data_IF_139260824690
#
_entry.id   IF_139260824690
#
_cell.length_a   1.000
_cell.length_b   1.000
_cell.length_c   1.000
_cell.angle_alpha   90.00
_cell.angle_beta   90.00
_cell.angle_gamma   90.00
#
_symmetry.space_group_name_H-M   'P 1'
#
loop_
_entity.id
_entity.type
_entity.pdbx_description
1 polymer ?
#
# COMPACT_ATOMS: atom_id res chain seq x y z
N UNK A 1 22.57 -5.06 -9.83
CA UNK A 1 20.95 -4.96 -10.19
C UNK A 1 20.37 -3.72 -9.70
N UNK A 2 19.79 -3.49 -10.48
CA UNK A 2 19.10 -2.27 -10.08
C UNK A 2 17.57 -2.37 -9.92
N UNK A 3 16.74 -1.12 -9.32
CA UNK A 3 15.42 -0.96 -8.43
C UNK A 3 14.38 -1.07 -9.98
N UNK A 4 13.77 -2.28 -9.53
CA UNK A 4 12.49 -1.95 -10.37
C UNK A 4 10.97 -2.16 -9.78
N UNK A 5 9.93 -2.50 -10.64
CA UNK A 5 8.45 -2.20 -9.96
C UNK A 5 8.30 -3.85 -8.86
N UNK A 6 9.04 -4.72 -9.07
CA UNK A 6 8.86 -5.78 -8.58
C UNK A 6 9.47 -6.09 -7.26
N UNK A 7 10.15 -5.22 -6.72
CA UNK A 7 10.94 -4.91 -5.54
C UNK A 7 10.38 -3.46 -4.57
N UNK A 8 9.01 -3.31 -5.28
CA UNK A 8 8.29 -2.41 -4.44
C UNK A 8 8.45 -2.25 -2.56
N UNK A 9 8.03 -3.82 -2.78
CA UNK A 9 7.80 -4.38 -1.25
C UNK A 9 9.03 -3.84 -0.48
N UNK A 10 10.09 -3.54 -0.45
CA UNK A 10 11.47 -3.45 -0.07
C UNK A 10 11.06 -2.12 0.67
N UNK A 11 9.85 -1.41 0.18
CA UNK A 11 9.14 0.59 0.94
C UNK A 11 8.22 -0.25 2.08
N UNK A 12 7.02 -1.61 1.65
CA UNK A 12 5.91 -1.38 2.17
C UNK A 12 5.64 -1.15 3.38
N UNK A 13 6.77 -1.30 4.44
CA UNK A 13 6.42 -1.03 5.95
C UNK A 13 7.31 0.06 6.28
N UNK A 14 7.48 1.43 5.43
CA UNK A 14 7.74 2.88 5.55
C UNK A 14 6.32 3.82 5.85
N UNK A 15 5.64 3.61 7.21
CA UNK A 15 4.28 4.16 7.39
C UNK A 15 4.18 5.52 7.07
N UNK A 16 5.22 6.65 6.75
CA UNK A 16 4.85 7.70 6.34
C UNK A 16 4.43 7.53 4.91
N UNK A 17 4.85 6.80 4.06
CA UNK A 17 4.23 6.17 2.74
C UNK A 17 2.90 5.96 2.66
N UNK A 18 2.44 5.92 3.73
CA UNK A 18 1.13 5.15 3.47
C UNK A 18 0.49 6.41 3.28
N UNK A 19 -0.87 6.66 2.50
CA UNK A 19 -1.54 7.88 1.93
C UNK A 19 -1.86 8.65 3.05
N UNK A 20 -2.74 8.05 3.96
CA UNK A 20 -3.53 8.29 5.14
C UNK A 20 -2.38 9.27 6.50
N UNK A 21 -0.78 8.91 6.00
CA UNK A 21 0.06 9.39 6.95
C UNK A 21 0.70 9.88 6.50
N UNK A 22 0.93 10.40 5.31
CA UNK A 22 1.89 11.14 4.41
C UNK A 22 0.99 12.79 4.45
N UNK A 23 -0.65 12.36 4.03
CA UNK A 23 -0.91 14.02 4.09
C UNK A 23 -1.29 13.89 5.97
N UNK A 24 -1.12 13.38 6.57
CA UNK A 24 -0.79 14.26 8.31
C UNK A 24 0.52 14.61 8.74
N UNK A 25 1.33 14.20 7.74
CA UNK A 25 3.03 14.39 7.91
C UNK A 25 3.27 15.65 7.48
N UNK A 26 4.49 16.09 8.21
CA UNK A 26 5.13 17.53 7.81
C UNK A 26 6.11 17.69 6.90
N UNK A 27 6.42 18.32 5.95
CA UNK A 27 7.45 18.45 5.11
C UNK A 27 8.88 17.80 5.79
N UNK A 28 8.99 18.11 6.59
CA UNK A 28 10.58 17.23 6.96
C UNK A 28 9.83 15.65 7.39
N UNK A 29 8.96 14.96 8.05
CA UNK A 29 8.74 13.41 8.14
C UNK A 29 8.49 13.23 6.84
N UNK A 30 7.36 13.91 5.60
CA UNK A 30 7.70 13.61 4.52
C UNK A 30 8.91 12.89 3.93
N UNK A 31 9.94 14.28 3.93
CA UNK A 31 11.33 14.03 3.25
C UNK A 31 11.97 12.85 3.60
N UNK A 32 11.91 12.63 5.51
CA UNK A 32 12.64 11.70 5.71
C UNK A 32 12.33 10.46 5.26
N UNK A 33 11.06 10.01 5.07
CA UNK A 33 10.15 9.00 4.86
C UNK A 33 11.14 9.10 3.04
N UNK A 34 11.04 9.85 2.36
CA UNK A 34 11.58 9.81 1.31
C UNK A 34 13.09 9.56 1.31
N UNK A 35 13.98 9.98 2.22
CA UNK A 35 15.36 9.43 2.63
C UNK A 35 15.32 8.77 2.90
N UNK A 36 14.37 7.99 3.45
CA UNK A 36 14.33 6.38 3.84
C UNK A 36 14.46 5.33 2.75
N UNK A 37 13.49 5.83 1.86
CA UNK A 37 12.89 5.16 0.45
C UNK A 37 14.09 4.91 -0.34
N UNK A 38 15.27 6.59 -0.27
CA UNK A 38 16.22 5.92 -1.02
C UNK A 38 17.73 5.31 -0.48
N UNK A 39 17.22 5.32 0.86
CA UNK A 39 18.70 4.14 1.76
C UNK A 39 18.13 2.93 1.30
N UNK A 40 17.18 2.44 1.18
CA UNK A 40 16.68 0.98 1.17
C UNK A 40 16.66 0.94 -0.09
N UNK A 41 16.71 1.64 -1.57
CA UNK A 41 16.94 1.48 -3.08
C UNK A 41 18.06 1.35 -3.08
N UNK A 42 19.01 2.31 -2.82
CA UNK A 42 20.40 2.53 -2.81
C UNK A 42 21.42 1.09 -2.16
N UNK A 43 20.59 0.85 -0.98
CA UNK A 43 21.34 -0.75 -0.50
C UNK A 43 20.79 -1.75 -1.56
N UNK A 44 19.91 -2.14 -1.86
CA UNK A 44 18.96 -2.70 -2.61
C UNK A 44 20.30 -3.10 -3.97
N UNK A 45 20.60 -2.07 -4.51
CA UNK A 45 21.38 -1.65 -5.77
C UNK A 45 22.55 -2.10 -5.15
N UNK A 46 22.99 -1.70 -4.45
CA UNK A 46 24.66 -2.08 -3.94
C UNK A 46 25.54 -0.52 -4.14
N UNK A 47 24.49 0.66 -4.55
CA UNK A 47 25.51 2.29 -4.33
C UNK A 47 25.21 2.56 -2.98
N UNK A 48 26.24 3.90 -2.90
CA UNK A 48 25.85 4.81 -1.76
C UNK A 48 24.69 5.50 -1.76
N UNK A 49 24.48 5.53 -0.94
CA UNK A 49 23.02 6.48 -0.68
C UNK A 49 22.85 7.97 -0.87
N UNK A 50 21.85 8.50 -1.37
CA UNK A 50 21.85 9.89 -1.50
C UNK A 50 21.24 10.98 -1.04
N UNK A 51 21.43 11.94 -0.61
CA UNK A 51 20.92 12.70 0.13
C UNK A 51 19.22 13.08 -0.41
N UNK A 52 18.10 13.29 0.28
CA UNK A 52 17.21 13.62 -0.30
C UNK A 52 16.52 14.75 0.12
N UNK A 53 16.88 16.38 -0.74
CA UNK A 53 16.58 17.34 -0.56
C UNK A 53 14.63 18.05 -0.68
N UNK A 54 14.72 18.65 -0.08
CA UNK A 54 12.99 19.61 -0.33
C UNK A 54 13.38 21.18 -1.46
N UNK A 55 13.26 20.78 -2.68
CA UNK A 55 14.08 22.39 -3.39
C UNK A 55 12.90 23.17 -3.64
N UNK A 56 13.74 24.14 -3.58
CA UNK A 56 13.08 25.67 -4.71
C UNK A 56 13.73 25.44 -6.01
N UNK A 57 12.91 25.17 -6.39
CA UNK A 57 13.78 25.25 -8.44
C UNK A 57 13.25 26.61 -8.50
N UNK A 58 14.27 27.42 -8.80
CA UNK A 58 14.53 28.81 -9.93
C UNK A 58 15.07 29.33 -11.14
N UNK A 59 14.56 30.10 -11.73
CA UNK A 59 15.24 30.44 -13.52
C UNK A 59 14.93 29.42 -14.62
N UNK A 60 16.08 29.04 -14.72
CA UNK A 60 15.82 28.11 -16.09
C UNK A 60 15.39 26.52 -15.63
N UNK A 61 15.26 26.27 -14.40
CA UNK A 61 14.89 25.07 -13.63
C UNK A 61 13.22 25.06 -12.91
N UNK A 62 12.42 26.21 -13.18
CA UNK A 62 11.56 26.51 -12.30
C UNK A 62 10.61 25.55 -12.88
N UNK A 63 10.28 24.68 -13.65
CA UNK A 63 9.60 23.79 -14.25
C UNK A 63 9.93 21.85 -13.74
N UNK A 64 10.72 21.88 -13.17
CA UNK A 64 11.29 20.42 -12.70
C UNK A 64 10.64 20.69 -11.67
N UNK A 65 10.32 19.60 -11.52
CA UNK A 65 9.39 18.21 -10.57
C UNK A 65 10.56 17.67 -9.66
N UNK A 66 11.59 17.32 -10.34
CA UNK A 66 12.92 16.87 -9.78
C UNK A 66 14.41 16.97 -10.48
N UNK A 67 15.33 16.59 -9.50
CA UNK A 67 16.41 16.63 -10.29
C UNK A 67 17.76 15.67 -9.14
N UNK A 68 18.38 14.97 -9.81
CA UNK A 68 19.75 14.66 -9.23
C UNK A 68 20.97 15.24 -9.83
N UNK A 69 21.27 16.17 -9.02
CA UNK A 69 22.54 16.77 -9.08
C UNK A 69 23.69 15.70 -8.72
N UNK A 70 24.56 15.52 -10.13
CA UNK A 70 25.89 14.55 -9.71
C UNK A 70 26.81 15.50 -8.86
N UNK A 71 27.09 16.56 -8.98
CA UNK A 71 28.27 17.17 -8.38
C UNK A 71 27.76 16.97 -7.19
N UNK A 72 26.68 17.46 -6.41
CA UNK A 72 26.67 17.61 -5.07
C UNK A 72 26.03 16.29 -4.36
N UNK A 73 25.89 15.17 -5.23
CA UNK A 73 25.30 13.97 -5.13
C UNK A 73 23.98 13.71 -4.35
N UNK A 74 22.68 14.99 -4.82
CA UNK A 74 22.21 15.14 -3.74
C UNK A 74 20.38 14.93 -5.07
N UNK A 75 19.65 14.06 -4.32
CA UNK A 75 18.38 13.76 -5.21
C UNK A 75 17.49 14.91 -4.71
N UNK A 76 16.52 15.88 -5.47
CA UNK A 76 16.34 17.48 -5.07
C UNK A 76 14.95 17.28 -5.93
N UNK A 77 13.71 17.80 -5.00
CA UNK A 77 12.60 16.83 -5.16
C UNK A 77 11.93 18.67 -4.83
N UNK A 78 11.31 19.00 -6.12
CA UNK A 78 10.79 20.24 -5.66
C UNK A 78 9.42 20.45 -4.69
N UNK A 79 9.72 21.15 -3.92
CA UNK A 79 8.85 21.78 -2.63
C UNK A 79 7.45 21.76 -3.18
N UNK A 80 6.87 22.35 -4.40
CA UNK A 80 5.40 22.51 -4.76
C UNK A 80 4.64 21.13 -4.20
N UNK A 81 5.30 19.84 -4.18
CA UNK A 81 4.76 18.74 -3.85
C UNK A 81 4.26 18.38 -2.67
N UNK A 82 5.41 19.60 -1.56
CA UNK A 82 4.99 19.17 -0.09
C UNK A 82 4.35 20.61 0.24
N UNK A 83 3.69 21.53 -0.30
CA UNK A 83 2.74 22.39 -0.19
C UNK A 83 1.33 22.32 0.54
N UNK A 84 0.78 22.44 1.27
CA UNK A 84 -0.76 22.42 1.73
C UNK A 84 -1.58 21.96 0.57
N UNK A 85 -1.94 22.98 -0.42
CA UNK A 85 -2.25 22.68 -1.68
C UNK A 85 -1.96 21.47 -2.54
N UNK A 86 -1.04 21.00 -2.31
CA UNK A 86 -0.74 19.46 -3.04
C UNK A 86 -0.86 18.50 -2.16
N UNK A 87 -0.76 18.46 -1.00
CA UNK A 87 -1.07 17.42 0.44
C UNK A 87 -2.66 16.90 0.18
N UNK A 88 -3.50 17.95 -0.24
CA UNK A 88 -5.13 17.48 -0.20
C UNK A 88 -5.47 16.84 -1.31
N UNK A 89 -4.20 16.73 -2.56
CA UNK A 89 -4.78 16.37 -3.58
C UNK A 89 -4.21 14.71 -3.63
N UNK A 90 -5.12 13.69 -3.94
CA UNK A 90 -5.04 12.55 -3.67
C UNK A 90 -3.62 12.05 -4.59
N UNK A 91 -3.15 12.81 -5.52
CA UNK A 91 -2.01 12.24 -6.54
C UNK A 91 -0.78 12.89 -5.74
N UNK A 92 -0.52 13.98 -5.00
CA UNK A 92 0.59 14.36 -4.66
C UNK A 92 1.71 13.45 -4.07
N UNK A 93 1.12 12.50 -3.16
CA UNK A 93 1.93 11.67 -2.83
C UNK A 93 2.59 10.64 -3.74
N UNK A 94 1.75 10.41 -4.57
CA UNK A 94 2.42 9.01 -6.08
C UNK A 94 3.21 9.85 -6.75
N UNK A 95 2.60 11.28 -6.29
CA UNK A 95 4.18 12.16 -6.95
C UNK A 95 5.44 12.15 -6.96
N UNK A 96 5.25 12.55 -5.66
CA UNK A 96 6.77 13.05 -4.67
C UNK A 96 7.56 11.43 -4.47
N UNK A 97 6.34 10.36 -4.27
CA UNK A 97 7.49 8.88 -4.06
C UNK A 97 7.77 8.47 -6.13
N UNK A 98 7.26 8.99 -6.97
CA UNK A 98 7.78 8.43 -8.36
C UNK A 98 8.71 9.44 -8.68
N UNK A 99 8.78 10.74 -8.18
CA UNK A 99 9.63 11.79 -8.93
C UNK A 99 11.06 11.34 -8.32
N UNK A 100 10.71 10.70 -6.85
CA UNK A 100 12.27 9.95 -5.64
C UNK A 100 12.65 8.91 -6.46
N UNK A 101 11.89 7.61 -7.13
CA UNK A 101 12.21 6.54 -7.63
C UNK A 101 13.05 6.87 -9.32
N UNK A 102 12.56 8.16 -9.99
CA UNK A 102 13.27 8.52 -11.19
C UNK A 102 14.93 9.29 -10.67
N UNK A 103 14.93 10.25 -10.02
CA UNK A 103 15.97 10.63 -9.35
C UNK A 103 16.60 9.77 -8.84
N UNK A 104 16.49 8.44 -8.14
CA UNK A 104 17.21 7.87 -7.74
C UNK A 104 17.47 6.72 -8.74
N UNK A 105 17.03 6.35 -9.80
CA UNK A 105 17.59 5.67 -10.75
C UNK A 105 18.57 6.43 -11.26
N UNK A 106 18.55 7.84 -11.60
CA UNK A 106 19.77 8.71 -12.47
C UNK A 106 20.91 9.12 -11.52
N UNK A 107 20.60 8.59 -9.99
CA UNK A 107 21.53 8.62 -9.01
C UNK A 107 22.33 6.89 -9.56
N UNK A 108 21.86 6.00 -9.58
CA UNK A 108 22.22 4.56 -9.87
C UNK A 108 23.13 4.70 -11.35
N UNK A 109 22.03 5.41 -12.16
CA UNK A 109 23.31 5.24 -13.51
C UNK A 109 24.42 5.93 -13.42
N UNK A 110 23.98 7.38 -12.81
CA UNK A 110 25.63 7.58 -12.56
C UNK A 110 26.15 7.08 -11.66
N UNK A 111 26.16 6.66 -10.96
CA UNK A 111 27.17 5.85 -9.80
C UNK A 111 27.86 4.43 -11.16
N UNK A 112 27.22 4.10 -11.86
CA UNK A 112 27.73 3.00 -12.48
C UNK A 112 28.40 3.58 -13.47
N UNK A 113 28.15 4.70 -14.14
CA UNK A 113 28.94 4.98 -15.39
C UNK A 113 30.28 6.09 -14.47
N UNK A 114 30.18 6.71 -13.61
CA UNK A 114 31.18 7.47 -13.12
C UNK A 114 31.74 7.14 -11.92
N UNK A 115 31.46 6.80 -10.99
CA UNK A 115 31.73 6.39 -9.94
C UNK A 115 32.80 5.26 -9.75
N UNK A 116 31.96 4.40 -10.74
CA UNK A 116 32.12 2.89 -10.51
C UNK A 116 32.21 1.70 -11.62
N UNK A 117 32.74 2.31 -12.94
CA UNK A 117 32.71 1.69 -14.15
C UNK A 117 33.30 -0.07 -13.73
N UNK A 118 32.29 -0.41 -14.57
CA UNK A 118 32.25 -2.08 -14.38
C UNK A 118 31.34 -3.03 -13.02
N UNK A 119 30.93 -1.63 -12.05
CA UNK A 119 29.68 -1.84 -11.14
C UNK A 119 28.23 -2.58 -11.70
N UNK A 120 28.17 -2.11 -13.01
CA UNK A 120 27.03 -2.66 -13.57
C UNK A 120 27.38 -2.65 -15.61
N UNK A 121 27.00 -4.19 -15.73
CA UNK A 121 27.47 -4.46 -17.18
C UNK A 121 26.12 -5.15 -17.96
N UNK A 122 25.91 -4.21 -19.30
CA UNK A 122 24.95 -4.92 -20.33
C UNK A 122 24.56 -4.23 -21.45
N UNK A 123 23.48 -4.58 -22.11
CA UNK A 123 23.11 -3.21 -23.01
C UNK A 123 22.85 -2.32 -22.90
N UNK A 124 21.38 -2.04 -21.86
CA UNK A 124 21.14 -0.78 -21.33
C UNK A 124 22.59 0.05 -20.61
N UNK A 125 23.29 -0.78 -20.23
CA UNK A 125 24.29 0.53 -19.47
C UNK A 125 25.08 1.08 -21.14
N UNK A 126 25.80 0.13 -21.92
CA UNK A 126 26.00 0.87 -23.16
C UNK A 126 25.07 2.02 -23.92
N UNK A 127 23.65 1.35 -24.01
CA UNK A 127 22.74 3.17 -23.81
C UNK A 127 22.78 4.03 -23.52
N UNK A 128 22.75 4.05 -21.59
CA UNK A 128 23.51 5.05 -21.10
C UNK A 128 24.29 6.18 -21.31
N UNK A 129 25.71 5.05 -21.74
CA UNK A 129 27.07 5.93 -21.91
C UNK A 129 26.83 7.08 -22.85
N UNK A 130 26.19 6.60 -23.88
CA UNK A 130 26.39 6.99 -25.27
C UNK A 130 25.99 8.82 -25.88
N UNK A 131 25.38 9.36 -24.31
CA UNK A 131 24.64 10.72 -25.08
C UNK A 131 25.46 11.56 -23.28
N UNK A 132 25.95 12.68 -23.50
CA UNK A 132 25.87 13.49 -22.92
C UNK A 132 24.74 13.84 -21.99
N UNK A 133 24.76 14.07 -20.97
CA UNK A 133 24.02 14.64 -19.58
C UNK A 133 23.74 16.14 -20.35
N UNK A 134 22.89 16.37 -20.71
CA UNK A 134 22.42 18.13 -20.96
C UNK A 134 20.86 17.96 -20.36
N UNK A 135 20.18 18.45 -19.71
CA UNK A 135 18.87 18.64 -19.21
C UNK A 135 18.15 19.95 -19.82
N UNK A 136 19.13 20.73 -20.92
CA UNK A 136 18.83 21.74 -21.42
C UNK A 136 18.63 20.88 -23.07
N UNK A 137 18.99 19.84 -24.03
CA UNK A 137 18.37 19.32 -24.60
C UNK A 137 16.90 19.24 -24.49
N UNK A 138 16.28 19.76 -25.80
CA UNK A 138 14.92 19.79 -25.69
C UNK A 138 14.57 18.15 -26.47
N UNK A 139 15.44 17.37 -26.47
CA UNK A 139 15.32 15.65 -26.69
C UNK A 139 15.56 14.73 -25.63
N UNK A 140 16.08 15.69 -24.65
CA UNK A 140 16.57 15.07 -23.15
C UNK A 140 15.46 14.32 -22.52
N UNK A 141 13.79 14.03 -22.88
CA UNK A 141 13.29 13.69 -22.44
C UNK A 141 13.36 12.28 -23.23
N UNK A 142 13.49 11.72 -24.08
CA UNK A 142 13.95 10.80 -25.30
C UNK A 142 14.98 10.32 -25.23
N UNK A 143 16.36 10.69 -23.93
CA UNK A 143 17.46 9.81 -23.98
C UNK A 143 16.99 8.82 -23.33
N UNK A 144 17.56 7.34 -23.92
CA UNK A 144 17.97 6.62 -23.05
C UNK A 144 17.70 6.11 -21.53
N UNK A 145 19.00 7.45 -20.62
CA UNK A 145 19.04 7.36 -19.29
C UNK A 145 17.69 7.82 -18.98
N UNK A 146 17.10 9.05 -19.34
CA UNK A 146 15.53 9.08 -19.19
C UNK A 146 14.69 8.47 -19.01
N UNK A 147 14.27 7.61 -20.47
CA UNK A 147 13.36 7.17 -20.59
C UNK A 147 13.43 6.03 -19.72
N UNK A 148 14.31 5.53 -19.23
CA UNK A 148 15.14 4.30 -18.06
C UNK A 148 14.15 4.65 -16.86
N UNK A 149 14.93 6.15 -16.63
CA UNK A 149 14.31 6.26 -14.47
C UNK A 149 12.64 6.88 -15.20
N UNK A 150 12.09 6.90 -16.19
CA UNK A 150 10.99 7.27 -16.31
C UNK A 150 9.96 5.89 -15.98
N UNK A 151 10.35 5.00 -17.10
CA UNK A 151 9.98 3.85 -17.06
C UNK A 151 10.00 2.75 -15.77
N UNK A 152 11.07 2.81 -15.04
CA UNK A 152 11.07 2.51 -13.95
C UNK A 152 9.94 3.17 -12.85
N UNK A 153 10.06 4.07 -13.00
CA UNK A 153 9.41 5.30 -11.88
C UNK A 153 7.73 5.10 -12.36
N UNK A 154 7.10 5.11 -13.17
CA UNK A 154 6.24 4.46 -13.86
C UNK A 154 5.62 3.01 -13.39
N UNK A 155 6.59 2.16 -13.42
CA UNK A 155 6.32 0.65 -13.27
C UNK A 155 5.95 0.75 -11.51
N UNK A 156 6.94 1.03 -10.92
CA UNK A 156 6.81 1.64 -9.55
C UNK A 156 6.05 2.15 -8.57
N UNK A 157 5.07 3.36 -9.27
CA UNK A 157 3.97 3.90 -8.92
C UNK A 157 2.78 2.57 -9.19
N UNK A 158 2.49 2.04 -10.56
CA UNK A 158 1.51 1.41 -10.56
C UNK A 158 1.56 0.64 -9.75
N UNK A 159 2.87 -0.28 -9.33
CA UNK A 159 3.32 -1.72 -8.76
C UNK A 159 2.41 -0.88 -6.98
N UNK A 160 2.64 -0.28 -6.89
CA UNK A 160 2.63 0.70 -5.49
C UNK A 160 0.68 0.88 -5.18
N UNK A 161 -0.07 1.20 -6.31
CA UNK A 161 -1.52 1.56 -6.57
C UNK A 161 -2.15 0.28 -6.13
N UNK A 162 -1.33 -0.73 -7.09
CA UNK A 162 -1.85 -2.57 -6.95
C UNK A 162 -1.99 -2.86 -5.76
N UNK A 163 -0.94 -2.70 -4.85
CA UNK A 163 -0.67 -3.17 -3.74
C UNK A 163 -2.21 -2.15 -2.47
N UNK A 164 -1.84 -1.07 -2.84
CA UNK A 164 -2.44 -0.39 -2.09
C UNK A 164 -4.28 -0.56 -2.06
N UNK A 165 -4.56 -1.07 -4.16
CA UNK A 165 -5.74 -1.18 -3.32
C UNK A 165 -6.31 -2.99 -3.46
N UNK A 166 -5.18 -3.91 -3.52
CA UNK A 166 -5.44 -5.21 -2.65
C UNK A 166 -5.57 -5.17 -0.74
N UNK A 167 -4.48 -3.95 -0.51
CA UNK A 167 -4.98 -3.69 0.85
C UNK A 167 -6.15 -3.45 1.63
N UNK A 168 -6.79 -2.43 0.48
CA UNK A 168 -7.77 -2.23 0.78
C UNK A 168 -9.12 -2.90 0.39
N UNK A 169 -8.94 -4.02 -0.36
CA UNK A 169 -9.76 -5.09 -0.25
C UNK A 169 -9.75 -6.04 0.36
N UNK A 170 -8.28 -6.32 0.81
CA UNK A 170 -8.23 -7.58 2.27
C UNK A 170 -8.61 -6.59 3.33
N UNK A 171 -9.07 -5.36 3.73
CA UNK A 171 -9.42 -4.87 4.89
C UNK A 171 -10.91 -4.81 4.81
N UNK A 172 -11.18 -4.86 3.47
CA UNK A 172 -13.27 -5.03 3.75
C UNK A 172 -13.86 -6.17 3.63
N UNK A 173 -12.22 -7.42 3.29
CA UNK A 173 -12.66 -8.39 3.18
C UNK A 173 -12.80 -9.17 5.13
N UNK A 174 -12.58 -8.13 6.02
CA UNK A 174 -12.45 -8.47 7.49
C UNK A 174 -14.16 -8.81 7.75
N UNK A 175 -15.07 -9.84 7.53
CA UNK A 175 -16.33 -10.30 7.96
C UNK A 175 -16.08 -10.66 8.88
N UNK A 176 -17.02 -9.82 9.98
CA UNK A 176 -17.23 -10.14 11.05
C UNK A 176 -18.54 -10.87 11.63
N UNK A 177 -18.37 -11.97 12.05
CA UNK A 177 -19.61 -12.46 12.94
C UNK A 177 -20.20 -12.10 13.93
N UNK A 178 -21.33 -11.55 13.77
CA UNK A 178 -21.78 -10.94 14.84
C UNK A 178 -22.73 -11.96 15.67
N UNK A 179 -23.41 -12.83 15.19
CA UNK A 179 -24.57 -13.44 15.87
C UNK A 179 -24.87 -15.01 15.11
N UNK A 180 -24.85 -15.95 16.25
CA UNK A 180 -25.78 -17.32 15.27
C UNK A 180 -26.81 -17.22 15.68
N UNK A 181 -27.85 -17.54 15.39
CA UNK A 181 -29.61 -17.80 15.79
C UNK A 181 -29.08 -19.02 15.03
N UNK A 182 -29.68 -20.16 16.39
CA UNK A 182 -29.55 -21.63 16.54
C UNK A 182 -31.31 -21.38 15.74
N UNK A 183 -32.20 -22.03 15.25
CA UNK A 183 -33.61 -22.06 14.59
C UNK A 183 -33.78 -23.44 14.78
N UNK A 184 -34.49 -23.99 15.95
CA UNK A 184 -35.42 -25.34 16.09
C UNK A 184 -35.91 -25.89 14.94
N UNK A 185 -35.22 -27.09 14.18
CA UNK A 185 -35.87 -28.02 12.81
C UNK A 185 -35.46 -27.05 11.54
N UNK A 186 -34.78 -26.09 11.36
CA UNK A 186 -34.30 -25.27 10.87
C UNK A 186 -32.26 -25.27 10.53
N UNK A 187 -31.64 -25.06 9.31
CA UNK A 187 -30.15 -25.14 9.08
C UNK A 187 -30.42 -23.60 10.70
N UNK A 188 -29.17 -23.11 11.17
CA UNK A 188 -28.43 -22.24 12.06
C UNK A 188 -28.55 -20.96 10.66
N UNK A 189 -28.71 -19.73 11.59
CA UNK A 189 -28.51 -18.05 10.56
C UNK A 189 -27.10 -18.04 11.40
N UNK A 190 -26.20 -17.99 10.26
CA UNK A 190 -25.04 -16.49 10.79
C UNK A 190 -25.18 -14.99 10.02
N UNK A 191 -24.73 -14.26 11.47
CA UNK A 191 -24.89 -12.57 10.64
C UNK A 191 -23.48 -12.15 10.47
N UNK A 192 -23.41 -11.42 9.37
CA UNK A 192 -22.03 -11.35 9.10
C UNK A 192 -22.22 -9.79 9.04
N UNK A 193 -21.07 -9.16 9.29
CA UNK A 193 -21.00 -7.52 8.80
C UNK A 193 -19.74 -7.31 7.87
N UNK A 194 -19.75 -7.12 7.13
CA UNK A 194 -18.71 -7.31 5.80
C UNK A 194 -17.47 -5.46 6.03
N UNK A 195 -18.52 -4.30 6.73
CA UNK A 195 -18.18 -3.15 7.13
C UNK A 195 -18.71 -2.65 8.28
N UNK A 196 -18.19 -2.01 8.85
CA UNK A 196 -18.30 -0.95 9.85
C UNK A 196 -19.93 -0.52 9.68
N UNK A 197 -19.83 -0.02 8.36
CA UNK A 197 -21.28 0.74 8.23
C UNK A 197 -22.41 -0.12 7.01
N UNK A 198 -22.22 -1.23 6.68
CA UNK A 198 -23.05 -2.12 6.13
C UNK A 198 -23.62 -2.46 7.11
N UNK A 199 -25.31 -2.59 6.69
CA UNK A 199 -26.26 -3.74 7.54
C UNK A 199 -25.77 -5.51 7.60
N UNK A 200 -26.04 -5.92 8.78
CA UNK A 200 -25.83 -7.09 8.79
C UNK A 200 -26.41 -7.87 8.21
N UNK A 201 -26.09 -9.33 6.98
CA UNK A 201 -26.87 -9.61 6.48
C UNK A 201 -26.62 -11.52 7.02
N UNK A 202 -27.99 -12.30 7.03
CA UNK A 202 -28.17 -13.40 7.35
C UNK A 202 -27.38 -14.66 6.09
N UNK A 203 -26.80 -15.38 6.43
CA UNK A 203 -26.13 -16.57 5.84
C UNK A 203 -27.00 -17.74 6.61
N UNK A 204 -27.43 -18.71 5.85
CA UNK A 204 -28.18 -20.12 6.41
C UNK A 204 -26.51 -21.24 5.76
N UNK A 205 -26.90 -21.38 6.87
CA UNK A 205 -25.15 -22.85 6.74
C UNK A 205 -25.75 -24.13 6.96
N UNK A 206 -25.88 -24.52 5.84
CA UNK A 206 -26.57 -26.38 5.49
C UNK A 206 -25.36 -26.97 5.93
N UNK A 207 -25.57 -27.98 6.79
CA UNK A 207 -24.47 -29.19 7.06
C UNK A 207 -23.97 -28.98 8.57
N UNK A 208 -24.99 -27.73 9.13
CA UNK A 208 -24.05 -27.89 10.82
C UNK A 208 -24.79 -28.87 11.66
N UNK A 209 -24.50 -29.74 12.54
CA UNK A 209 -25.19 -30.14 13.24
C UNK A 209 -25.58 -29.89 14.78
N UNK A 210 -26.60 -29.92 15.33
CA UNK A 210 -26.68 -29.85 16.60
C UNK A 210 -25.56 -30.22 17.67
N UNK A 211 -25.03 -28.93 18.15
CA UNK A 211 -23.88 -29.88 19.11
C UNK A 211 -22.58 -29.15 18.48
N UNK A 212 -22.37 -28.85 17.11
CA UNK A 212 -21.34 -28.17 17.03
C UNK A 212 -20.91 -26.99 17.61
N UNK A 213 -19.33 -26.97 17.92
CA UNK A 213 -18.84 -26.00 18.93
C UNK A 213 -19.15 -24.92 17.34
N UNK A 214 -19.89 -24.07 16.85
CA UNK A 214 -19.49 -22.63 16.43
C UNK A 214 -18.56 -21.88 16.27
N UNK A 215 -18.59 -21.33 17.73
CA UNK A 215 -17.91 -20.35 18.20
C UNK A 215 -16.25 -20.89 17.98
N UNK A 216 -15.74 -22.03 17.67
CA UNK A 216 -14.82 -22.50 17.23
C UNK A 216 -14.26 -22.98 15.70
N UNK A 217 -15.50 -22.29 14.76
CA UNK A 217 -15.30 -22.40 13.45
C UNK A 217 -13.82 -21.33 13.11
N UNK A 218 -12.58 -21.49 13.04
CA UNK A 218 -11.92 -20.62 12.29
C UNK A 218 -12.65 -20.54 10.68
N UNK A 219 -12.82 -18.86 10.92
CA UNK A 219 -13.34 -18.47 9.75
C UNK A 219 -12.00 -17.96 9.04
N UNK A 220 -12.07 -19.46 8.25
CA UNK A 220 -10.92 -19.39 7.36
C UNK A 220 -11.01 -18.54 6.26
N UNK A 221 -9.74 -17.93 5.74
CA UNK A 221 -10.08 -16.75 4.27
C UNK A 221 -10.95 -17.79 3.22
N UNK A 222 -11.03 -19.05 3.29
CA UNK A 222 -12.19 -19.86 1.80
C UNK A 222 -13.65 -19.41 2.17
N UNK A 223 -14.29 -19.61 3.96
CA UNK A 223 -15.30 -19.24 4.76
C UNK A 223 -15.43 -17.98 4.19
N UNK A 224 -14.56 -16.88 4.09
CA UNK A 224 -15.27 -15.64 4.04
C UNK A 224 -15.15 -15.26 2.41
N UNK A 225 -14.26 -15.74 2.06
CA UNK A 225 -14.18 -16.04 0.39
C UNK A 225 -15.84 -16.62 -0.27
N UNK A 226 -16.14 -17.62 0.56
CA UNK A 226 -17.48 -17.93 -0.27
C UNK A 226 -18.58 -17.42 0.23
N UNK A 227 -18.56 -16.59 1.67
CA UNK A 227 -19.95 -15.18 1.59
C UNK A 227 -19.83 -13.84 0.81
N UNK A 228 -18.44 -13.77 0.84
CA UNK A 228 -17.96 -12.77 -0.54
C UNK A 228 -18.77 -12.86 -2.09
N UNK A 229 -17.97 -14.40 -2.09
CA UNK A 229 -19.23 -14.65 -3.56
C UNK A 229 -20.82 -14.82 -3.50
N UNK A 230 -20.72 -15.16 -2.73
CA UNK A 230 -22.58 -15.24 -2.06
C UNK A 230 -22.67 -13.40 -1.99
N UNK A 231 -21.95 -12.54 -1.74
CA UNK A 231 -22.76 -10.99 -1.64
C UNK A 231 -22.48 -10.32 -3.14
N UNK A 232 -21.69 -11.08 -4.01
CA UNK A 232 -21.61 -10.94 -5.41
C UNK A 232 -22.31 -11.23 -6.09
N UNK A 233 -23.13 -12.03 -5.84
CA UNK A 233 -24.70 -12.61 -6.51
C UNK A 233 -23.84 -13.59 -6.96
N UNK A 234 -22.70 -14.40 -6.70
CA UNK A 234 -21.85 -15.67 -7.51
C UNK A 234 -23.00 -16.87 -6.87
N UNK A 235 -24.02 -17.22 -7.71
CA UNK A 235 -24.42 -18.77 -6.74
C UNK A 235 -23.58 -19.53 -7.21
N UNK A 236 -21.94 -19.79 -6.81
CA UNK A 236 -21.85 -21.43 -6.49
C UNK A 236 -22.93 -22.44 -6.28
N UNK A 237 -22.96 -23.21 -7.01
CA UNK A 237 -23.48 -24.65 -6.74
C UNK A 237 -23.70 -25.21 -5.50
N UNK A 238 -24.07 -24.62 -4.49
CA UNK A 238 -24.18 -25.24 -3.19
C UNK A 238 -25.17 -24.02 -2.73
N UNK A 239 -26.32 -24.90 -1.55
CA UNK A 239 -27.45 -24.89 -1.48
C UNK A 239 -27.08 -23.41 -0.14
N UNK A 240 -27.20 -22.07 -0.74
CA UNK A 240 -27.52 -21.09 0.23
C UNK A 240 -28.32 -20.09 -0.15
N UNK A 241 -28.82 -19.31 1.29
CA UNK A 241 -30.18 -18.84 0.99
C UNK A 241 -29.69 -17.08 1.70
N UNK A 242 -29.72 -16.21 1.31
CA UNK A 242 -29.29 -14.81 2.04
C UNK A 242 -30.90 -14.24 2.32
N UNK A 243 -31.01 -13.99 3.41
CA UNK A 243 -31.96 -12.40 4.30
C UNK A 243 -31.28 -11.71 4.75
N UNK A 244 -31.67 -9.77 4.64
CA UNK A 244 -31.43 -8.77 4.75
C UNK A 244 -32.48 -8.35 5.87
N UNK A 245 -31.84 -7.63 6.54
CA UNK A 245 -32.66 -7.23 7.80
C UNK A 245 -33.28 -6.19 7.29
N UNK A 246 -34.88 -6.04 7.83
CA UNK A 246 -35.33 -4.83 7.06
C UNK A 246 -35.83 -3.97 8.51
N UNK A 247 -35.84 -2.42 8.17
CA UNK A 247 -35.18 -1.23 9.27
C UNK A 247 -36.06 -1.41 10.85
N UNK A 248 -37.08 -2.55 10.50
CA UNK A 248 -37.52 -1.80 12.23
C UNK A 248 -37.33 -3.15 13.00
N UNK A 249 -36.27 -4.16 12.50
CA UNK A 249 -35.90 -5.09 14.01
C UNK A 249 -34.38 -4.82 14.34
N UNK A 250 -34.80 -4.03 15.50
CA UNK A 250 -33.18 -3.93 16.73
C UNK A 250 -32.95 -5.01 16.66
N UNK A 251 -31.44 -5.97 16.11
CA UNK A 251 -31.00 -6.97 16.68
C UNK A 251 -30.51 -6.45 17.99
N UNK A 252 -31.08 -7.01 19.46
CA UNK A 252 -30.15 -6.70 20.46
C UNK A 252 -28.84 -7.19 20.06
N UNK A 253 -27.93 -6.65 20.09
CA UNK A 253 -26.81 -7.01 20.74
C UNK A 253 -25.92 -7.35 22.41
N UNK A 254 -26.61 -9.06 22.76
CA UNK A 254 -26.64 -9.07 23.90
C UNK A 254 -24.52 -8.98 24.45
N UNK A 255 -24.44 -7.90 25.00
CA UNK A 255 -22.97 -7.51 25.64
C UNK A 255 -23.00 -8.33 26.47
N UNK A 256 -22.26 -9.15 26.53
CA UNK A 256 -21.87 -10.01 27.83
C UNK A 256 -20.54 -9.85 28.48
N UNK A 257 -20.27 -8.49 28.90
CA UNK A 257 -19.07 -7.58 29.53
C UNK A 257 -19.21 -8.48 30.90
N UNK A 258 -19.63 -9.56 31.14
CA UNK A 258 -19.68 -9.98 32.95
C UNK A 258 -18.77 -11.59 32.84
N UNK A 259 -17.53 -11.79 31.83
CA UNK A 259 -17.19 -12.87 32.49
C UNK A 259 -15.65 -12.46 32.28
N UNK A 260 -14.88 -11.09 32.28
CA UNK A 260 -13.27 -11.02 32.42
C UNK A 260 -13.17 -10.48 33.92
N UNK A 261 -14.15 -9.92 35.09
CA UNK A 261 -14.25 -9.32 36.13
C UNK A 261 -14.00 -10.62 37.03
N UNK A 262 -14.32 -11.93 37.21
CA UNK A 262 -14.32 -12.96 38.26
C UNK A 262 -13.06 -13.74 37.98
N UNK A 263 -12.16 -13.66 36.93
CA UNK A 263 -10.46 -14.48 37.08
C UNK A 263 -9.53 -13.43 37.87
N UNK A 264 -9.94 -11.94 38.48
CA UNK A 264 -9.36 -11.18 39.13
C UNK A 264 -9.67 -10.61 40.42
N UNK A 265 -10.04 -11.85 40.94
CA UNK A 265 -10.66 -11.80 42.56
C UNK A 265 -10.67 -13.36 43.13
N UNK A 266 -10.30 -14.07 42.46
CA UNK A 266 -9.47 -15.26 43.04
C UNK A 266 -7.96 -15.40 42.94
N UNK A 267 -6.99 -14.88 43.05
CA UNK A 267 -5.62 -14.80 42.71
C UNK A 267 -4.90 -13.70 44.08
N UNK A 268 -6.27 -13.52 44.95
CA UNK A 268 -5.78 -12.88 46.05
C UNK A 268 -5.65 -13.23 47.35
N UNK A 269 -6.32 -14.64 47.42
CA UNK A 269 -6.28 -15.84 48.80
C UNK A 269 -5.85 -17.06 48.16
N UNK A 270 -4.44 -17.04 47.91
CA UNK A 270 -3.62 -18.38 48.03
C UNK A 270 -1.30 -17.66 48.53
#
# INVERSE_FOLDING_TARGET
MYFTADQTHILSDIETLKPEKWKTSTPEQQREALQECENRISQFEGRPSRKVEIAQFSGEYTNLDGMYDRKTKTIQISKDWFSENSIQDKDSYNKAFRILIEESHHAFQSYALHEEPGFFQGQEFNDWRDIPYDPKDPNYADHPIERSAKAIAKSADKALKEEHEKEKSSEHLSAQVLAIEERPGKDPMIWVQFAKDEKPRGYTVAGFQPGDNLRDIEISGDFIAKLENLRQGEVAKGKFSTQTVKDDQKVQTNQHQHSIERQKEGEKER
#
